data_IF_188910149120
#
_entry.id   IF_188910149120
#
_cell.length_a   1.000
_cell.length_b   1.000
_cell.length_c   1.000
_cell.angle_alpha   90.00
_cell.angle_beta   90.00
_cell.angle_gamma   90.00
#
_symmetry.space_group_name_H-M   'P 1'
#
loop_
_entity.id
_entity.type
_entity.pdbx_description
1 polymer ?
#
# COMPACT_ATOMS: atom_id res chain seq x y z
N UNK A 1 15.79 -14.20 -3.57
CA UNK A 1 16.44 -13.75 -4.97
C UNK A 1 15.55 -13.19 -5.76
N UNK A 2 15.98 -12.43 -6.89
CA UNK A 2 15.23 -11.66 -8.08
C UNK A 2 14.78 -13.38 -8.79
N UNK A 3 15.23 -14.24 -9.07
CA UNK A 3 15.02 -15.60 -9.70
C UNK A 3 13.75 -15.53 -9.09
N UNK A 4 13.38 -15.36 -8.38
CA UNK A 4 11.47 -15.50 -7.73
C UNK A 4 10.48 -14.76 -8.44
N UNK A 5 11.37 -13.50 -9.41
CA UNK A 5 10.87 -12.88 -9.93
C UNK A 5 10.34 -13.07 -11.26
N UNK A 6 11.02 -13.96 -12.05
CA UNK A 6 11.23 -14.63 -13.44
C UNK A 6 12.43 -13.74 -13.85
N UNK A 7 12.83 -14.24 -14.89
CA UNK A 7 14.16 -14.14 -15.85
C UNK A 7 14.25 -12.23 -15.93
N UNK A 8 15.78 -12.13 -15.64
CA UNK A 8 16.11 -10.79 -15.83
C UNK A 8 17.05 -10.36 -16.88
N UNK A 9 17.15 -9.66 -17.55
CA UNK A 9 18.18 -9.44 -18.58
C UNK A 9 18.47 -7.92 -18.83
N UNK A 10 19.78 -7.80 -18.96
CA UNK A 10 20.30 -6.48 -18.87
C UNK A 10 20.15 -5.23 -20.18
N UNK A 11 19.42 -4.35 -20.28
CA UNK A 11 19.23 -3.48 -21.25
C UNK A 11 20.76 -3.39 -22.03
N UNK A 12 21.53 -3.51 -23.20
CA UNK A 12 22.90 -3.32 -23.08
C UNK A 12 23.27 -1.87 -23.33
N UNK A 13 22.03 -1.04 -23.86
CA UNK A 13 22.50 0.44 -24.04
C UNK A 13 22.28 1.67 -22.87
N UNK A 14 21.50 1.06 -21.82
CA UNK A 14 21.40 1.56 -20.68
C UNK A 14 22.03 0.95 -19.45
N UNK A 15 22.35 -0.41 -19.54
CA UNK A 15 22.63 -0.73 -18.39
C UNK A 15 21.82 -1.20 -17.37
N UNK A 16 20.26 -0.95 -17.52
CA UNK A 16 19.46 -1.11 -16.61
C UNK A 16 19.22 -2.45 -16.55
N UNK A 17 18.54 -3.05 -15.42
CA UNK A 17 18.06 -4.58 -15.46
C UNK A 17 16.65 -4.50 -15.65
N UNK A 18 15.86 -5.65 -15.90
CA UNK A 18 14.58 -5.27 -16.40
C UNK A 18 13.95 -7.03 -16.13
N UNK A 19 13.17 -7.28 -15.55
CA UNK A 19 12.06 -8.53 -15.73
C UNK A 19 11.22 -8.69 -17.09
N UNK A 20 11.96 -9.80 -18.02
CA UNK A 20 11.14 -9.89 -19.28
C UNK A 20 10.51 -11.06 -19.55
N UNK A 21 10.22 -11.98 -18.42
CA UNK A 21 9.47 -12.91 -18.38
C UNK A 21 8.24 -12.53 -17.55
N UNK A 22 7.21 -11.95 -18.05
CA UNK A 22 5.98 -11.33 -17.64
C UNK A 22 5.10 -12.26 -17.92
N UNK A 23 4.20 -13.10 -16.80
CA UNK A 23 2.87 -13.71 -16.95
C UNK A 23 2.09 -12.71 -17.12
N UNK A 24 1.56 -12.43 -18.81
CA UNK A 24 0.58 -11.34 -19.29
C UNK A 24 -0.57 -12.18 -19.35
N UNK A 25 -0.61 -13.13 -20.11
CA UNK A 25 -1.56 -14.11 -20.23
C UNK A 25 -2.35 -14.89 -19.42
N UNK A 26 -3.77 -15.42 -19.75
CA UNK A 26 -4.08 -16.60 -18.97
C UNK A 26 -3.90 -17.60 -19.02
N UNK A 27 -3.30 -18.38 -19.93
CA UNK A 27 -2.33 -19.37 -20.37
C UNK A 27 -1.20 -19.54 -19.04
N UNK A 28 -0.49 -18.39 -19.32
CA UNK A 28 0.73 -18.17 -18.68
C UNK A 28 0.60 -18.68 -17.28
N UNK A 29 -0.18 -17.45 -17.13
CA UNK A 29 -1.12 -17.79 -15.63
C UNK A 29 -1.21 -18.82 -14.99
N UNK A 30 -1.91 -19.91 -15.87
CA UNK A 30 -2.83 -20.94 -15.44
C UNK A 30 -1.18 -22.28 -15.22
N UNK A 31 -0.28 -22.49 -16.15
CA UNK A 31 0.77 -23.02 -16.23
C UNK A 31 1.63 -22.79 -14.81
N UNK A 32 2.10 -21.48 -14.95
CA UNK A 32 2.50 -20.81 -13.10
C UNK A 32 1.99 -21.59 -11.91
N UNK A 33 0.90 -21.86 -12.01
CA UNK A 33 0.19 -21.72 -10.79
C UNK A 33 -1.07 -22.97 -10.70
N UNK A 34 -0.77 -23.81 -11.48
CA UNK A 34 -1.07 -25.27 -11.70
C UNK A 34 -0.31 -26.49 -11.04
N UNK A 35 1.15 -25.83 -11.00
CA UNK A 35 1.95 -26.86 -10.46
C UNK A 35 1.78 -27.21 -9.31
N UNK A 36 1.28 -28.27 -8.56
CA UNK A 36 1.02 -28.24 -6.98
C UNK A 36 2.55 -28.12 -6.22
N UNK A 37 3.67 -28.61 -6.91
CA UNK A 37 5.09 -28.10 -6.40
C UNK A 37 5.43 -27.00 -5.52
N UNK A 38 5.16 -25.99 -6.56
CA UNK A 38 5.53 -24.60 -6.63
C UNK A 38 4.09 -23.88 -5.74
N UNK A 39 3.05 -24.58 -4.81
CA UNK A 39 1.99 -24.14 -4.60
C UNK A 39 2.11 -24.26 -2.81
N UNK A 40 2.64 -23.29 -1.68
CA UNK A 40 2.80 -23.34 -0.45
C UNK A 40 1.56 -23.00 0.23
N UNK A 41 0.80 -23.59 0.91
CA UNK A 41 -0.47 -23.88 1.63
C UNK A 41 -0.38 -22.33 2.28
N UNK A 42 -1.55 -20.96 2.22
CA UNK A 42 -1.32 -19.68 2.42
C UNK A 42 -0.71 -19.11 2.38
N UNK A 43 -0.06 -18.90 0.93
CA UNK A 43 0.92 -18.02 -0.09
C UNK A 43 -0.13 -17.91 -1.33
N UNK A 44 0.69 -16.69 -1.73
CA UNK A 44 -0.15 -16.09 -2.88
C UNK A 44 -0.49 -17.12 -3.76
N UNK A 45 0.85 -18.10 -4.31
CA UNK A 45 0.62 -19.01 -4.95
C UNK A 45 -0.42 -20.07 -5.04
N UNK A 46 -0.85 -20.28 -3.52
CA UNK A 46 -1.59 -21.47 -3.23
C UNK A 46 -3.66 -20.28 -3.55
N UNK A 47 -3.38 -19.28 -3.24
CA UNK A 47 -4.36 -18.56 -3.55
C UNK A 47 -5.09 -18.39 -4.50
N UNK A 48 -4.16 -18.32 -5.45
CA UNK A 48 -3.88 -18.14 -7.00
C UNK A 48 -4.47 -19.57 -7.67
N UNK A 49 -4.08 -20.30 -7.37
CA UNK A 49 -4.33 -22.05 -7.41
C UNK A 49 -5.76 -22.28 -7.29
N UNK A 50 -6.19 -21.81 -6.20
CA UNK A 50 -7.70 -22.28 -5.80
C UNK A 50 -8.28 -21.09 -6.55
N UNK A 51 -8.18 -20.45 -7.14
CA UNK A 51 -9.24 -18.96 -7.57
C UNK A 51 -8.76 -19.80 -9.13
N UNK A 52 -7.84 -20.41 -9.64
CA UNK A 52 -8.13 -21.17 -11.35
C UNK A 52 -9.34 -22.32 -11.23
N UNK A 53 -9.30 -22.55 -9.85
CA UNK A 53 -10.14 -23.67 -9.84
C UNK A 53 -11.61 -22.93 -10.02
N UNK A 54 -12.06 -21.77 -9.34
CA UNK A 54 -13.00 -21.31 -9.53
C UNK A 54 -13.71 -20.64 -10.78
N UNK A 55 -14.63 -22.01 -11.01
CA UNK A 55 -15.59 -21.23 -12.24
C UNK A 55 -16.24 -20.42 -12.73
N UNK A 56 -16.26 -19.65 -11.35
CA UNK A 56 -17.17 -18.12 -11.60
C UNK A 56 -15.82 -17.23 -11.86
N UNK A 57 -14.72 -17.34 -11.92
CA UNK A 57 -13.81 -16.51 -12.28
C UNK A 57 -13.46 -17.34 -13.85
N UNK A 58 -13.58 -16.37 -14.93
CA UNK A 58 -13.82 -17.06 -16.48
C UNK A 58 -12.15 -16.10 -16.70
N UNK A 59 -11.61 -15.00 -16.25
CA UNK A 59 -10.54 -14.48 -16.78
C UNK A 59 -9.63 -14.20 -15.97
N UNK A 60 -8.35 -13.84 -15.84
CA UNK A 60 -6.82 -13.75 -15.50
C UNK A 60 -5.88 -13.19 -16.47
N UNK A 61 -5.86 -12.18 -15.94
CA UNK A 61 -4.94 -10.84 -16.61
C UNK A 61 -3.68 -10.26 -15.47
N UNK A 62 -2.00 -10.01 -16.00
CA UNK A 62 -1.42 -8.93 -15.37
C UNK A 62 -2.69 -7.56 -15.80
N UNK A 63 -2.54 -6.83 -14.62
CA UNK A 63 -2.66 -5.35 -14.82
C UNK A 63 -1.14 -3.85 -14.21
N UNK A 64 -1.47 -3.71 -15.38
CA UNK A 64 -0.34 -2.49 -15.90
C UNK A 64 -0.28 -1.38 -16.37
N UNK A 65 0.30 -0.76 -16.52
CA UNK A 65 0.09 0.29 -17.46
C UNK A 65 -0.38 0.02 -18.95
N UNK A 66 0.77 -0.83 -19.07
CA UNK A 66 0.46 -1.62 -20.45
C UNK A 66 -0.65 -2.73 -20.76
N UNK A 67 -1.50 -3.29 -19.50
CA UNK A 67 -2.05 -4.22 -19.52
C UNK A 67 -3.71 -3.97 -19.25
N UNK A 68 -4.11 -2.56 -19.26
CA UNK A 68 -5.22 -2.41 -18.34
C UNK A 68 -5.94 -1.86 -20.05
N UNK A 69 -7.26 -1.73 -19.91
CA UNK A 69 -8.34 -0.95 -21.49
C UNK A 69 -7.28 0.59 -21.01
N UNK A 70 -7.37 0.34 -22.44
CA UNK A 70 -6.39 1.91 -22.99
C UNK A 70 -6.90 2.71 -23.72
N UNK A 71 -6.83 3.97 -23.50
CA UNK A 71 -7.86 5.24 -24.22
C UNK A 71 -6.43 6.17 -24.03
N UNK A 72 -5.94 6.46 -25.14
CA UNK A 72 -5.26 7.16 -25.07
C UNK A 72 -3.93 6.71 -24.92
N UNK A 73 -3.14 7.53 -23.84
CA UNK A 73 -2.09 7.16 -22.94
C UNK A 73 -2.07 6.96 -21.60
N UNK A 74 -3.54 6.31 -21.71
CA UNK A 74 -4.26 6.25 -20.00
C UNK A 74 -4.17 5.16 -19.65
N UNK A 75 -3.81 4.19 -18.80
CA UNK A 75 -4.41 2.34 -18.70
C UNK A 75 -5.27 3.04 -17.73
N UNK A 76 -6.75 2.05 -17.69
CA UNK A 76 -7.85 1.55 -16.95
C UNK A 76 -7.91 0.05 -16.61
N UNK A 77 -8.42 -0.17 -15.29
CA UNK A 77 -8.75 -1.46 -14.89
C UNK A 77 -9.98 -1.58 -15.95
N UNK A 78 -9.74 -3.08 -16.62
CA UNK A 78 -10.80 -3.68 -17.22
C UNK A 78 -12.50 -3.42 -16.78
N UNK A 79 -13.35 -2.54 -17.20
CA UNK A 79 -15.00 -2.27 -17.19
C UNK A 79 -14.45 -1.30 -16.47
N UNK A 80 -13.71 -0.06 -16.01
CA UNK A 80 -13.72 1.08 -15.34
C UNK A 80 -13.14 2.01 -16.26
N UNK A 81 -13.03 2.07 -17.49
CA UNK A 81 -12.34 3.08 -18.40
C UNK A 81 -13.51 4.21 -18.59
N UNK A 82 -13.98 5.29 -19.26
CA UNK A 82 -14.41 6.03 -19.58
C UNK A 82 -15.65 5.51 -20.34
N UNK A 83 -14.91 4.73 -21.45
CA UNK A 83 -15.78 4.09 -22.73
C UNK A 83 -16.88 3.38 -21.90
N UNK A 84 -16.47 2.79 -21.00
CA UNK A 84 -17.30 2.43 -20.51
C UNK A 84 -18.71 2.54 -19.67
N UNK A 85 -18.65 4.03 -19.42
CA UNK A 85 -19.88 4.65 -19.04
C UNK A 85 -20.41 4.33 -18.14
N UNK A 86 -19.23 4.34 -16.92
CA UNK A 86 -19.95 4.10 -15.58
C UNK A 86 -19.36 5.96 -14.79
N UNK A 87 -20.52 5.85 -13.74
CA UNK A 87 -20.01 7.10 -13.08
C UNK A 87 -18.76 7.41 -12.59
N UNK A 88 -17.98 6.36 -12.50
CA UNK A 88 -16.49 6.44 -11.99
C UNK A 88 -15.70 5.68 -13.33
N UNK A 89 -14.10 6.15 -12.76
CA UNK A 89 -13.26 5.55 -13.52
C UNK A 89 -12.15 4.67 -12.59
N UNK A 90 -11.62 4.18 -12.76
CA UNK A 90 -10.60 3.69 -12.39
C UNK A 90 -9.46 3.64 -13.11
N UNK A 91 -8.31 4.52 -12.75
CA UNK A 91 -7.05 4.66 -13.76
C UNK A 91 -6.04 3.51 -13.34
N UNK A 92 -5.28 3.23 -13.88
CA UNK A 92 -3.69 2.20 -13.31
C UNK A 92 -2.68 3.34 -13.61
N UNK A 93 -2.16 3.68 -12.74
CA UNK A 93 -1.04 3.98 -12.19
C UNK A 93 0.48 3.74 -12.17
N UNK A 94 0.27 2.35 -12.41
CA UNK A 94 1.57 1.41 -12.08
C UNK A 94 0.82 -0.33 -11.44
N UNK A 95 1.46 -1.23 -11.83
CA UNK A 95 2.89 -1.17 -12.19
C UNK A 95 3.06 -0.24 -13.65
N UNK A 96 4.60 0.37 -13.50
CA UNK A 96 4.71 1.12 -15.21
C UNK A 96 5.59 0.43 -15.95
N UNK A 97 4.91 -0.66 -16.90
CA UNK A 97 5.58 -1.04 -18.44
C UNK A 97 6.34 -0.43 -19.07
N UNK A 98 7.68 -1.43 -19.59
CA UNK A 98 8.35 -0.20 -20.12
C UNK A 98 8.75 -1.56 -21.32
N UNK A 99 8.80 -1.05 -22.86
CA UNK A 99 8.56 -1.69 -23.90
C UNK A 99 10.31 -2.03 -24.02
N UNK A 100 10.96 -2.40 -24.90
CA UNK A 100 12.40 -3.27 -25.60
C UNK A 100 12.03 -2.96 -26.99
N UNK A 101 12.88 -2.88 -27.53
CA UNK A 101 13.37 -2.49 -29.43
C UNK A 101 12.35 -3.42 -30.04
N UNK A 102 11.63 -4.99 -29.47
CA UNK A 102 11.18 -5.50 -30.34
C UNK A 102 9.44 -5.05 -29.49
N UNK A 103 9.20 -4.33 -28.79
CA UNK A 103 7.92 -3.76 -28.27
C UNK A 103 7.63 -4.96 -27.55
N UNK A 104 8.00 -5.44 -26.66
CA UNK A 104 7.97 -6.61 -25.72
C UNK A 104 7.83 -5.80 -24.54
N UNK A 105 6.66 -6.18 -23.54
CA UNK A 105 6.88 -5.63 -22.16
C UNK A 105 7.45 -6.16 -20.86
N UNK A 106 8.51 -4.83 -20.55
CA UNK A 106 9.17 -5.22 -19.09
C UNK A 106 9.12 -4.61 -18.04
N UNK A 107 9.41 -5.02 -16.94
CA UNK A 107 9.62 -4.23 -15.83
C UNK A 107 11.00 -3.81 -15.61
N UNK A 108 10.98 -2.55 -14.78
CA UNK A 108 12.28 -2.17 -14.67
C UNK A 108 12.84 -2.58 -12.84
N UNK A 109 14.04 -3.25 -13.02
CA UNK A 109 14.46 -3.52 -11.73
C UNK A 109 14.36 -2.33 -10.78
N UNK A 110 13.46 -1.89 -9.53
CA UNK A 110 13.59 -0.89 -9.28
C UNK A 110 14.97 -0.49 -8.16
N UNK A 111 15.20 -1.85 -7.24
CA UNK A 111 16.16 -1.76 -6.27
C UNK A 111 17.11 -2.75 -6.36
N UNK A 112 18.51 -3.01 -5.81
CA UNK A 112 18.50 -3.64 -5.44
C UNK A 112 18.39 -5.03 -4.69
N UNK A 113 17.20 -4.54 -3.49
CA UNK A 113 16.83 -5.11 -2.71
C UNK A 113 15.61 -6.06 -3.43
N UNK A 114 15.02 -7.83 -3.11
CA UNK A 114 14.20 -8.30 -3.91
C UNK A 114 12.46 -7.57 -3.28
N UNK A 115 12.66 -7.45 -2.42
CA UNK A 115 11.52 -7.37 -1.38
C UNK A 115 11.30 -5.80 -1.77
N UNK A 116 12.09 -4.67 -2.00
CA UNK A 116 11.77 -3.47 -2.51
C UNK A 116 11.41 -3.62 -3.73
N UNK A 117 11.97 -4.08 -4.98
CA UNK A 117 11.93 -4.42 -6.12
C UNK A 117 9.87 -5.07 -6.49
N UNK A 118 9.74 -6.20 -6.00
CA UNK A 118 8.95 -6.41 -6.11
C UNK A 118 7.54 -5.05 -5.22
N UNK A 119 7.58 -4.96 -4.29
CA UNK A 119 6.75 -3.74 -3.25
C UNK A 119 6.54 -2.65 -4.19
N UNK A 120 7.89 -2.43 -5.16
CA UNK A 120 7.61 -1.31 -5.55
C UNK A 120 6.81 -1.52 -7.26
N UNK A 121 6.69 -2.76 -7.45
CA UNK A 121 5.78 -2.95 -8.69
C UNK A 121 4.41 -3.62 -7.99
N UNK A 122 3.60 -2.41 -7.07
CA UNK A 122 2.27 -2.48 -6.24
C UNK A 122 1.24 -2.02 -7.51
N UNK A 123 0.21 -2.54 -7.46
CA UNK A 123 -1.11 -2.30 -8.75
C UNK A 123 -1.38 -0.82 -7.69
N UNK A 124 -1.11 -0.03 -8.78
CA UNK A 124 -1.08 1.93 -7.99
C UNK A 124 -2.39 1.92 -8.90
N UNK A 125 -3.77 2.51 -7.98
CA UNK A 125 -4.65 2.88 -8.93
C UNK A 125 -5.42 4.01 -8.27
N UNK A 126 -5.64 5.13 -9.51
CA UNK A 126 -6.68 5.97 -9.13
C UNK A 126 -8.35 6.08 -9.54
N UNK A 127 -8.52 6.31 -8.57
CA UNK A 127 -10.85 6.13 -8.61
C UNK A 127 -10.83 7.91 -8.97
N UNK A 128 -11.70 7.88 -9.67
CA UNK A 128 -12.53 8.93 -10.00
C UNK A 128 -13.55 9.28 -10.05
N UNK A 129 -14.30 9.94 -9.16
CA UNK A 129 -16.00 10.16 -9.41
C UNK A 129 -16.44 11.70 -9.03
N UNK A 130 -16.97 11.76 -9.88
CA UNK A 130 -17.45 13.42 -9.82
C UNK A 130 -16.25 14.24 -9.61
N UNK A 131 -15.99 15.02 -8.33
CA UNK A 131 -15.01 15.65 -8.04
C UNK A 131 -13.93 15.19 -7.35
N UNK A 132 -13.87 14.22 -6.55
CA UNK A 132 -13.26 13.25 -5.93
C UNK A 132 -12.87 11.83 -6.45
N UNK A 133 -11.45 12.37 -5.84
CA UNK A 133 -10.26 11.25 -6.52
C UNK A 133 -9.92 10.39 -5.24
N UNK A 134 -9.48 9.09 -5.31
CA UNK A 134 -8.94 8.40 -3.78
C UNK A 134 -7.77 7.51 -5.01
N UNK A 135 -7.04 8.00 -4.25
CA UNK A 135 -5.25 6.88 -4.57
C UNK A 135 -5.54 5.80 -3.26
N UNK A 136 -5.09 4.79 -4.35
CA UNK A 136 -4.64 3.42 -3.53
C UNK A 136 -3.06 3.36 -4.23
N UNK A 137 -1.68 3.78 -2.52
CA UNK A 137 -0.31 3.28 -3.01
C UNK A 137 0.06 2.03 -3.15
N UNK A 138 -0.52 1.05 -2.98
CA UNK A 138 -0.14 -0.26 -2.71
C UNK A 138 0.83 -0.17 -1.67
N UNK A 139 1.96 -0.87 -2.16
CA UNK A 139 3.30 -1.06 -1.43
C UNK A 139 4.53 -0.54 -1.81
N UNK A 140 4.19 1.00 -2.42
CA UNK A 140 5.32 1.77 -2.36
C UNK A 140 6.34 1.79 -1.55
N UNK A 141 7.37 2.04 -2.48
CA UNK A 141 8.41 2.47 -1.06
C UNK A 141 9.08 3.68 -1.91
N UNK A 142 10.42 4.10 -1.52
CA UNK A 142 11.07 5.34 -1.68
C UNK A 142 11.52 4.77 -3.14
N UNK A 143 12.29 4.03 -3.54
CA UNK A 143 12.99 4.03 -5.06
C UNK A 143 12.23 3.93 -6.13
N UNK A 144 10.63 2.99 -5.99
CA UNK A 144 9.39 3.24 -6.66
C UNK A 144 8.62 4.23 -7.11
N UNK A 145 8.55 5.50 -5.88
CA UNK A 145 8.18 6.44 -5.67
C UNK A 145 8.92 7.67 -6.55
N UNK A 146 10.52 7.43 -6.35
CA UNK A 146 11.07 8.43 -7.41
C UNK A 146 11.60 7.94 -8.83
N UNK A 147 10.68 6.50 -9.05
CA UNK A 147 10.84 6.10 -10.03
C UNK A 147 9.59 6.57 -11.01
N UNK A 148 8.68 6.36 -9.95
CA UNK A 148 6.85 6.84 -10.84
C UNK A 148 6.87 8.13 -10.95
N UNK A 149 7.62 9.51 -9.67
CA UNK A 149 7.61 10.67 -10.23
C UNK A 149 8.68 11.41 -11.21
N UNK A 150 9.83 10.26 -11.69
CA UNK A 150 10.49 10.46 -13.02
C UNK A 150 10.01 10.42 -14.21
N UNK A 151 9.18 9.05 -14.05
CA UNK A 151 8.37 9.06 -14.96
C UNK A 151 7.04 9.54 -15.91
N UNK A 152 6.27 10.07 -14.66
CA UNK A 152 5.55 10.84 -14.88
C UNK A 152 5.74 12.09 -15.24
N UNK A 153 7.00 12.56 -14.97
CA UNK A 153 7.18 14.22 -15.39
C UNK A 153 8.46 14.41 -16.39
N UNK A 154 8.75 12.86 -16.94
CA UNK A 154 9.68 13.38 -18.10
C UNK A 154 11.06 13.31 -17.73
N UNK A 155 11.60 13.13 -16.13
CA UNK A 155 12.84 12.95 -15.71
C UNK A 155 13.77 12.07 -15.74
N UNK A 156 15.02 11.95 -16.16
CA UNK A 156 16.07 11.01 -16.32
C UNK A 156 16.52 10.95 -14.70
N UNK A 157 16.55 11.95 -13.84
CA UNK A 157 17.11 11.82 -12.70
C UNK A 157 16.35 12.38 -11.65
N UNK A 158 16.26 12.36 -10.41
CA UNK A 158 15.42 12.48 -9.45
C UNK A 158 16.31 14.03 -8.89
N UNK A 159 15.52 15.10 -8.73
CA UNK A 159 15.64 16.26 -8.50
C UNK A 159 16.36 16.10 -7.04
N UNK A 160 17.28 17.17 -6.11
CA UNK A 160 17.37 17.36 -5.13
C UNK A 160 16.48 18.21 -4.53
N UNK A 161 16.23 17.89 -3.22
CA UNK A 161 15.52 18.41 -2.60
C UNK A 161 15.50 19.87 -2.36
N UNK A 162 17.07 20.58 -2.45
CA UNK A 162 17.28 21.89 -2.60
C UNK A 162 16.87 22.77 -3.76
N UNK A 163 16.60 22.11 -5.16
CA UNK A 163 16.71 22.80 -6.24
C UNK A 163 14.80 23.14 -6.69
N UNK A 164 14.75 23.88 -7.63
CA UNK A 164 14.00 24.38 -8.31
C UNK A 164 13.30 23.46 -8.62
N UNK A 165 13.75 22.55 -9.60
CA UNK A 165 13.32 21.45 -10.10
C UNK A 165 12.87 20.32 -9.26
N UNK A 166 13.12 20.50 -8.36
CA UNK A 166 12.31 19.61 -7.49
C UNK A 166 10.97 20.12 -6.77
N UNK A 167 10.28 21.42 -6.65
CA UNK A 167 9.38 21.94 -6.45
C UNK A 167 8.51 21.82 -8.01
N UNK A 168 9.11 22.06 -9.33
CA UNK A 168 8.29 21.81 -10.34
C UNK A 168 8.21 20.30 -10.55
N UNK A 169 8.63 19.25 -10.50
CA UNK A 169 8.34 17.97 -10.45
C UNK A 169 6.90 17.86 -9.76
N UNK A 170 7.47 18.11 -8.48
CA UNK A 170 5.92 17.59 -7.40
C UNK A 170 4.76 18.50 -8.19
N UNK A 171 4.61 19.79 -8.62
CA UNK A 171 3.90 20.75 -9.86
C UNK A 171 3.46 19.76 -10.20
N UNK A 172 3.85 19.24 -11.57
CA UNK A 172 3.72 18.72 -12.97
C UNK A 172 3.45 17.13 -12.14
N UNK A 173 3.83 16.51 -10.80
CA UNK A 173 3.25 15.26 -10.99
C UNK A 173 1.93 15.04 -10.14
N UNK A 174 1.39 16.86 -9.86
CA UNK A 174 -0.37 16.91 -8.91
C UNK A 174 -1.35 16.49 -9.89
N UNK A 175 -1.07 16.67 -11.44
CA UNK A 175 -2.43 16.12 -12.13
C UNK A 175 -2.87 15.00 -12.13
N UNK A 176 -1.73 14.11 -12.01
CA UNK A 176 -1.56 12.12 -12.00
C UNK A 176 -2.14 11.84 -10.64
N UNK A 177 -1.53 12.18 -9.49
CA UNK A 177 -1.10 11.57 -8.33
C UNK A 177 -2.03 12.65 -7.00
N UNK A 178 -2.46 13.69 -7.89
CA UNK A 178 -3.09 14.27 -6.48
C UNK A 178 -5.20 13.56 -6.31
N UNK A 179 -5.19 13.27 -5.01
CA UNK A 179 -6.47 12.98 -4.84
C UNK A 179 -6.79 13.61 -3.73
N UNK A 180 -7.90 13.38 -3.27
CA UNK A 180 -8.97 13.95 -1.76
C UNK A 180 -8.45 12.90 -0.76
N UNK A 181 -8.54 11.65 -1.12
CA UNK A 181 -8.38 10.48 -0.35
C UNK A 181 -7.03 9.56 -0.75
N UNK A 182 -6.07 9.31 0.19
CA UNK A 182 -4.95 7.99 0.08
C UNK A 182 -4.96 7.16 0.71
N UNK A 183 -5.09 5.80 0.46
CA UNK A 183 -4.16 4.71 1.16
C UNK A 183 -3.17 5.00 0.95
N UNK A 184 -2.64 5.26 2.35
CA UNK A 184 -1.11 5.23 2.47
C UNK A 184 0.07 3.73 2.44
N UNK A 185 0.77 4.07 1.64
CA UNK A 185 1.48 3.45 1.12
C UNK A 185 2.25 2.71 2.09
N UNK A 186 2.55 1.13 1.96
CA UNK A 186 3.27 -0.17 2.66
C UNK A 186 2.72 -0.19 4.23
N UNK A 187 1.44 -0.02 4.34
CA UNK A 187 0.65 0.16 5.65
C UNK A 187 0.99 1.47 6.68
N UNK A 188 1.60 2.18 6.30
CA UNK A 188 2.03 3.29 7.06
C UNK A 188 4.07 3.38 7.70
N UNK A 189 4.36 2.49 6.52
CA UNK A 189 5.55 2.24 7.19
C UNK A 189 6.67 4.00 6.98
N UNK A 190 7.74 3.89 6.86
CA UNK A 190 8.47 5.30 6.98
C UNK A 190 8.92 5.42 5.78
N UNK A 191 9.06 4.28 4.55
CA UNK A 191 9.67 4.29 3.26
C UNK A 191 8.95 4.88 2.18
N UNK A 192 8.44 6.45 2.81
CA UNK A 192 7.81 7.30 1.90
C UNK A 192 8.43 8.21 1.52
N UNK A 193 8.63 8.83 0.15
CA UNK A 193 9.40 9.97 -0.14
C UNK A 193 8.05 11.37 0.30
N UNK A 194 9.05 12.69 0.44
CA UNK A 194 8.21 14.14 0.85
C UNK A 194 7.37 14.36 -0.55
N UNK A 195 8.46 14.14 -1.67
CA UNK A 195 7.99 14.58 -2.67
C UNK A 195 6.15 13.80 -2.99
N UNK A 196 6.19 12.62 -3.31
CA UNK A 196 5.05 11.77 -3.42
C UNK A 196 3.94 12.33 -2.57
N UNK A 197 4.34 12.31 -1.12
CA UNK A 197 3.28 13.21 0.15
C UNK A 197 2.21 14.10 -0.73
N UNK A 198 3.64 15.22 -1.20
CA UNK A 198 3.43 17.00 -1.45
C UNK A 198 2.64 16.66 -3.06
N UNK A 199 3.11 15.43 -3.66
CA UNK A 199 2.30 15.64 -5.31
C UNK A 199 0.97 15.20 -4.84
N UNK A 200 0.49 13.94 -3.95
CA UNK A 200 -0.64 13.42 -3.85
C UNK A 200 -1.66 14.34 -2.75
N UNK A 201 -0.84 15.49 -1.57
CA UNK A 201 -1.39 16.24 -1.05
C UNK A 201 -2.84 15.80 -0.81
N UNK A 202 -3.30 15.01 -0.11
CA UNK A 202 -4.63 14.00 0.43
C UNK A 202 -5.15 15.20 1.61
N UNK A 203 -6.34 15.12 1.68
CA UNK A 203 -6.78 16.14 2.99
C UNK A 203 -7.37 14.68 4.20
N UNK A 204 -7.48 13.52 3.16
CA UNK A 204 -8.13 12.17 4.06
C UNK A 204 -6.87 11.10 3.80
N UNK A 205 -5.76 10.87 4.92
CA UNK A 205 -4.95 9.70 4.86
C UNK A 205 -5.59 7.95 5.48
N UNK A 206 -5.88 6.93 4.60
CA UNK A 206 -6.20 5.79 5.36
C UNK A 206 -5.29 4.99 5.20
N UNK A 207 -5.05 4.49 6.48
CA UNK A 207 -3.92 3.69 6.82
C UNK A 207 -4.34 2.18 7.58
N UNK A 208 -3.98 1.01 6.65
CA UNK A 208 -4.17 -0.50 6.75
C UNK A 208 -3.43 -0.96 7.21
N UNK A 209 -3.10 -0.99 8.84
CA UNK A 209 -2.45 -1.52 9.47
C UNK A 209 -2.90 -2.64 10.65
N UNK A 210 -1.97 -3.55 11.12
CA UNK A 210 -2.24 -4.42 11.90
C UNK A 210 -1.21 -5.03 12.50
N UNK A 211 -1.51 -5.62 13.99
CA UNK A 211 -0.26 -5.77 15.42
C UNK A 211 0.01 -6.98 14.63
N UNK A 212 -0.15 -7.58 13.90
CA UNK A 212 0.25 -8.80 13.63
C UNK A 212 1.46 -9.34 12.93
N UNK A 213 1.58 -8.10 12.50
CA UNK A 213 3.01 -8.11 10.99
C UNK A 213 3.96 -8.00 11.55
N UNK A 214 5.19 -8.55 11.41
CA UNK A 214 7.14 -8.68 12.03
C UNK A 214 7.42 -7.32 11.92
N UNK A 215 6.36 -5.91 11.20
CA UNK A 215 6.79 -4.90 11.44
C UNK A 215 5.72 -3.78 11.78
N UNK A 216 6.28 -2.87 13.03
CA UNK A 216 5.21 -1.89 13.49
C UNK A 216 5.14 -1.10 12.56
N UNK A 217 3.62 -1.14 12.11
CA UNK A 217 3.23 0.30 11.37
C UNK A 217 1.52 0.66 12.12
N UNK A 218 1.07 1.81 11.84
CA UNK A 218 2.15 2.92 11.15
C UNK A 218 3.68 3.55 11.77
N UNK A 219 4.11 3.87 11.02
CA UNK A 219 5.36 4.50 11.95
C UNK A 219 5.22 6.00 12.31
N UNK A 220 5.48 6.47 13.12
CA UNK A 220 5.13 7.60 14.55
C UNK A 220 5.38 8.56 13.66
N UNK A 221 6.77 8.78 12.70
CA UNK A 221 7.45 9.69 12.07
C UNK A 221 6.52 9.86 10.66
N UNK A 222 6.40 8.97 10.27
CA UNK A 222 5.39 8.97 9.02
C UNK A 222 4.41 9.79 9.49
N UNK A 223 3.46 9.56 10.66
CA UNK A 223 2.17 10.02 11.03
C UNK A 223 2.44 11.62 10.84
N UNK A 224 3.62 11.97 11.98
CA UNK A 224 4.08 13.70 12.04
C UNK A 224 4.35 14.24 10.23
N UNK A 225 4.54 13.66 9.45
CA UNK A 225 4.61 13.80 7.75
C UNK A 225 3.15 13.87 6.93
N UNK A 226 2.84 13.06 7.16
CA UNK A 226 1.26 12.81 6.49
C UNK A 226 0.57 14.20 7.60
N UNK A 227 0.75 14.76 8.53
CA UNK A 227 0.19 15.84 8.74
C UNK A 227 0.74 17.14 8.04
N UNK A 228 1.93 17.01 8.14
CA UNK A 228 2.82 18.20 7.05
C UNK A 228 2.50 18.55 5.58
N UNK A 229 1.81 17.21 4.93
CA UNK A 229 2.31 17.28 3.61
C UNK A 229 0.57 17.27 3.40
N UNK A 230 -0.35 16.87 4.33
CA UNK A 230 -1.50 16.97 4.11
C UNK A 230 -2.05 18.14 3.43
N UNK A 231 -3.53 18.19 3.07
CA UNK A 231 -4.41 19.41 2.71
C UNK A 231 -4.95 20.20 3.49
N UNK A 232 -4.76 21.30 4.00
CA UNK A 232 -5.45 22.37 4.59
C UNK A 232 -5.12 21.92 6.02
N UNK A 233 -5.40 23.19 7.27
CA UNK A 233 -4.34 23.25 8.29
C UNK A 233 -4.78 21.63 9.42
N UNK A 234 -5.68 20.63 9.23
CA UNK A 234 -6.38 19.53 9.91
C UNK A 234 -6.36 18.26 8.93
N UNK A 235 -4.99 17.57 8.04
CA UNK A 235 -5.68 16.44 7.26
C UNK A 235 -5.73 14.99 8.71
N UNK A 236 -6.93 14.95 8.14
CA UNK A 236 -8.06 13.49 8.95
C UNK A 236 -6.48 12.29 8.49
N UNK A 237 -6.58 11.52 9.40
CA UNK A 237 -5.77 10.13 9.32
C UNK A 237 -6.20 9.21 10.07
N UNK A 238 -7.16 8.40 9.19
CA UNK A 238 -7.68 7.24 9.91
C UNK A 238 -6.95 6.10 9.80
N UNK A 239 -6.91 5.43 10.77
CA UNK A 239 -6.35 4.12 10.84
C UNK A 239 -6.73 3.22 11.38
N UNK A 240 -6.65 1.36 10.49
CA UNK A 240 -7.80 0.25 11.05
C UNK A 240 -7.18 0.09 12.26
N UNK A 241 -6.26 0.91 12.82
CA UNK A 241 -6.09 0.45 14.49
C UNK A 241 -6.33 1.77 15.51
N UNK A 242 -7.43 1.82 15.84
CA UNK A 242 -7.88 3.03 16.14
C UNK A 242 -7.48 3.17 17.79
N UNK A 243 -6.88 1.94 18.76
CA UNK A 243 -6.60 2.42 19.92
C UNK A 243 -5.16 1.20 20.30
N UNK A 244 -4.34 2.03 19.82
CA UNK A 244 -3.44 1.21 20.58
C UNK A 244 -3.34 1.07 22.41
N UNK A 245 -2.52 -0.04 22.71
CA UNK A 245 -2.52 0.35 24.27
C UNK A 245 -1.21 0.55 24.45
N UNK A 246 -1.27 1.10 26.07
CA UNK A 246 -0.01 2.04 26.36
C UNK A 246 1.14 1.34 26.51
N UNK A 247 0.95 -0.23 26.11
CA UNK A 247 2.24 -1.48 26.25
C UNK A 247 3.08 -1.13 25.03
N UNK A 248 3.72 -0.33 24.43
CA UNK A 248 4.50 -0.28 23.69
C UNK A 248 5.65 0.21 24.44
N UNK A 249 5.93 -0.16 25.38
CA UNK A 249 6.77 0.11 26.24
C UNK A 249 6.52 -1.53 27.03
N UNK A 250 8.02 -2.06 26.71
CA UNK A 250 7.77 -3.31 27.68
C UNK A 250 7.45 -3.48 28.98
N UNK A 251 6.32 -4.34 29.40
CA UNK A 251 6.13 -4.54 30.50
C UNK A 251 6.87 -4.79 31.41
N UNK A 252 7.57 -3.61 32.37
CA UNK A 252 9.12 -4.14 33.00
C UNK A 252 8.39 -5.12 34.06
N UNK A 253 7.34 -4.58 34.74
CA UNK A 253 6.86 -6.09 35.82
C UNK A 253 6.82 -7.74 35.38
N UNK A 254 6.30 -7.73 33.92
CA UNK A 254 6.21 -9.03 33.42
C UNK A 254 7.93 -9.12 32.62
N UNK A 255 8.71 -8.40 32.71
CA UNK A 255 9.84 -9.09 32.17
C UNK A 255 10.43 -8.85 33.34
N UNK A 256 10.16 -8.34 34.62
CA UNK A 256 10.79 -8.94 35.67
C UNK A 256 10.47 -10.24 36.46
N UNK A 257 9.32 -10.86 36.27
CA UNK A 257 9.18 -11.50 36.46
C UNK A 257 9.31 -12.72 35.35
N UNK A 258 9.81 -13.01 34.48
CA UNK A 258 10.46 -13.68 33.28
C UNK A 258 11.47 -13.94 33.98
N UNK A 259 12.39 -13.03 34.13
CA UNK A 259 14.09 -12.81 35.05
C UNK A 259 13.67 -13.55 36.28
N UNK A 260 13.12 -13.69 36.65
CA UNK A 260 12.93 -14.13 37.90
C UNK A 260 12.37 -15.67 37.83
N UNK A 261 11.74 -16.05 36.81
CA UNK A 261 11.24 -17.64 36.26
C UNK A 261 12.28 -18.35 35.75
N UNK A 262 13.00 -17.01 34.92
CA UNK A 262 14.67 -17.70 34.23
C UNK A 262 15.54 -18.25 34.97
N UNK A 263 15.61 -17.74 36.67
CA UNK A 263 17.01 -17.71 37.07
C UNK A 263 16.45 -18.98 37.96
N UNK A 264 15.04 -18.71 38.79
CA UNK A 264 14.47 -20.18 39.19
C UNK A 264 14.61 -21.60 38.35
N UNK A 265 14.42 -21.22 37.41
CA UNK A 265 14.64 -22.76 36.15
C UNK A 265 16.30 -22.97 36.24
N UNK A 266 17.06 -22.02 36.19
CA UNK A 266 18.39 -22.37 36.14
C UNK A 266 18.69 -23.34 37.31
N UNK A 267 18.28 -22.75 38.79
CA UNK A 267 18.45 -23.26 39.59
C UNK A 267 17.55 -24.94 40.38
N UNK A 268 16.42 -24.86 39.69
CA UNK A 268 15.63 -26.11 40.11
C UNK A 268 14.67 -25.99 39.06
N UNK A 269 14.95 -26.56 38.00
CA UNK A 269 13.86 -27.28 36.90
C UNK A 269 12.73 -27.63 37.40
N UNK A 270 11.78 -26.87 37.57
CA UNK A 270 10.13 -27.37 37.39
C UNK A 270 8.86 -27.28 36.26
N UNK A 271 8.18 -28.37 35.94
CA UNK A 271 6.97 -27.65 34.80
C UNK A 271 6.69 -26.63 35.11
N UNK A 272 5.68 -26.50 36.40
CA UNK A 272 5.28 -25.33 36.74
C UNK A 272 6.39 -23.95 36.57
N UNK A 273 7.89 -23.69 36.79
CA UNK A 273 7.81 -22.70 36.28
C UNK A 273 8.27 -22.40 34.93
N UNK A 274 8.24 -23.83 34.21
CA UNK A 274 8.09 -23.10 32.81
C UNK A 274 7.27 -23.29 32.21
N UNK A 275 5.92 -23.62 32.71
CA UNK A 275 3.90 -23.46 32.29
C UNK A 275 4.05 -21.96 32.26
N UNK A 276 4.47 -21.01 33.70
CA UNK A 276 4.41 -19.84 33.79
C UNK A 276 5.17 -19.15 33.12
N UNK A 277 6.46 -19.33 32.77
CA UNK A 277 7.59 -19.16 31.40
C UNK A 277 6.86 -18.65 30.26
N UNK A 278 6.45 -19.43 30.12
CA UNK A 278 5.33 -19.57 28.36
C UNK A 278 4.04 -18.49 28.84
N UNK A 279 3.50 -18.83 29.70
CA UNK A 279 2.68 -17.68 29.72
C UNK A 279 2.81 -16.38 29.85
N UNK A 280 4.03 -16.17 30.77
CA UNK A 280 4.49 -14.65 30.77
C UNK A 280 5.03 -14.42 29.09
N UNK A 281 5.88 -15.57 28.36
CA UNK A 281 5.78 -14.87 27.03
C UNK A 281 4.49 -14.89 26.21
N UNK A 282 3.31 -15.62 26.25
CA UNK A 282 2.52 -15.47 25.34
C UNK A 282 1.67 -13.79 25.93
N UNK A 283 1.78 -13.88 27.33
CA UNK A 283 1.23 -11.78 27.30
C UNK A 283 2.24 -11.08 27.22
N UNK A 284 3.35 -11.11 26.94
CA UNK A 284 4.37 -10.18 26.16
C UNK A 284 4.17 -9.94 24.71
N UNK A 285 3.64 -11.43 23.86
CA UNK A 285 3.09 -11.73 22.24
C UNK A 285 1.30 -11.25 22.39
N UNK A 286 0.67 -10.44 23.17
CA UNK A 286 -0.48 -10.28 22.89
C UNK A 286 -0.53 -8.96 22.14
N UNK A 287 -1.70 -8.95 21.25
CA UNK A 287 -1.49 -7.53 20.54
C UNK A 287 -1.51 -6.12 21.16
N UNK A 288 -1.15 -5.17 20.77
CA UNK A 288 -0.94 -4.07 21.36
C UNK A 288 -2.27 -3.20 20.90
N UNK A 289 -2.77 -3.46 19.88
CA UNK A 289 -4.53 -3.04 19.29
C UNK A 289 -5.50 -3.64 20.42
N UNK A 290 -5.92 -2.93 21.01
CA UNK A 290 -7.23 -2.96 21.99
C UNK A 290 -8.49 -3.10 20.97
N UNK A 291 -8.56 -1.47 19.98
CA UNK A 291 -9.59 -1.81 19.05
C UNK A 291 -9.76 -1.62 17.81
N UNK A 292 -9.86 -2.30 16.75
CA UNK A 292 -10.02 -2.18 15.69
C UNK A 292 -10.86 -1.38 15.06
N UNK A 293 -11.06 -1.12 13.89
CA UNK A 293 -12.39 -0.68 13.30
C UNK A 293 -12.40 -0.31 11.74
N UNK A 294 -13.35 -0.71 10.68
CA UNK A 294 -13.46 -0.54 9.59
C UNK A 294 -13.49 0.65 9.24
N UNK A 295 -12.73 1.21 8.00
CA UNK A 295 -13.01 2.37 7.76
C UNK A 295 -13.38 2.54 6.08
N UNK A 296 -14.40 3.51 6.42
CA UNK A 296 -15.04 3.59 5.41
C UNK A 296 -14.98 5.01 4.45
N UNK A 297 -14.97 5.06 3.00
CA UNK A 297 -14.73 6.21 2.19
C UNK A 297 -16.31 6.39 1.20
N UNK A 298 -17.18 7.00 1.01
CA UNK A 298 -18.11 7.19 0.58
C UNK A 298 -18.36 8.66 -0.33
N UNK A 299 -18.82 8.46 -1.80
CA UNK A 299 -19.38 9.54 -2.07
C UNK A 299 -20.40 9.42 -2.67
N UNK A 300 -21.15 10.85 -3.30
CA UNK A 300 -21.99 10.62 -4.96
C UNK A 300 -21.31 11.28 -5.88
N UNK A 301 -20.28 12.01 -5.61
CA UNK A 301 -19.36 12.77 -6.56
C UNK A 301 -19.45 14.27 -6.68
N UNK A 302 -20.36 14.63 -5.26
CA UNK A 302 -20.52 15.80 -4.87
C UNK A 302 -19.98 16.21 -3.29
N UNK A 303 -20.13 15.08 -2.41
CA UNK A 303 -19.63 15.01 -1.02
C UNK A 303 -18.77 13.76 -1.03
N UNK A 304 -17.83 14.11 0.02
CA UNK A 304 -17.04 12.57 0.43
C UNK A 304 -17.33 12.67 1.75
N UNK A 305 -17.58 11.41 1.69
CA UNK A 305 -17.42 10.72 3.76
C UNK A 305 -16.69 10.08 4.09
N UNK A 306 -15.62 10.47 4.78
CA UNK A 306 -14.92 9.03 5.43
C UNK A 306 -15.45 8.93 6.69
N UNK A 307 -14.93 8.10 7.00
CA UNK A 307 -15.84 7.26 8.36
C UNK A 307 -14.84 6.34 9.17
N UNK A 308 -15.04 5.64 10.36
CA UNK A 308 -14.50 4.90 10.85
C UNK A 308 -15.74 4.39 11.95
N UNK A 309 -15.72 2.92 12.13
CA UNK A 309 -16.86 2.75 12.81
C UNK A 309 -16.19 2.07 13.97
N UNK A 310 -16.26 2.41 15.43
CA UNK A 310 -16.48 1.69 16.32
C UNK A 310 -16.27 0.79 16.94
N UNK A 311 -15.80 -0.49 17.36
CA UNK A 311 -16.22 -1.97 17.09
C UNK A 311 -16.27 -2.36 18.83
N UNK A 312 -16.16 -1.46 19.25
CA UNK A 312 -16.35 -1.50 21.24
C UNK A 312 -17.93 -1.88 21.19
N UNK A 313 -17.97 -2.81 22.17
CA UNK A 313 -19.57 -3.49 22.27
C UNK A 313 -20.76 -2.45 23.00
N UNK A 314 -20.34 -0.84 23.73
CA UNK A 314 -20.56 -0.56 24.48
C UNK A 314 -21.08 1.01 24.31
N UNK A 315 -20.51 1.61 22.77
CA UNK A 315 -20.37 2.79 22.67
C UNK A 315 -22.01 3.32 21.92
N UNK A 316 -22.67 4.60 22.81
CA UNK A 316 -23.92 5.26 22.33
C UNK A 316 -23.56 5.70 20.52
N UNK A 317 -22.48 5.86 20.52
CA UNK A 317 -21.38 6.54 18.97
C UNK A 317 -21.16 5.64 18.55
N UNK A 318 -21.46 4.68 17.74
CA UNK A 318 -20.46 3.66 16.90
C UNK A 318 -19.66 4.41 15.62
N UNK A 319 -20.21 5.23 15.21
CA UNK A 319 -19.75 6.32 13.97
C UNK A 319 -18.93 7.28 14.16
N UNK A 320 -17.74 7.58 13.85
CA UNK A 320 -17.74 8.94 13.66
C UNK A 320 -17.20 8.91 12.26
N UNK A 321 -17.28 10.14 11.75
CA UNK A 321 -17.22 10.58 10.18
C UNK A 321 -16.91 11.88 10.39
N UNK A 322 -16.32 12.35 8.50
CA UNK A 322 -15.60 13.84 8.27
C UNK A 322 -16.08 14.23 6.69
N UNK A 323 -16.51 14.75 7.04
CA UNK A 323 -17.61 15.12 5.32
C UNK A 323 -17.06 16.40 4.75
N UNK A 324 -16.38 16.01 3.18
CA UNK A 324 -16.02 17.28 2.39
C UNK A 324 -16.84 17.37 1.28
N UNK A 325 -17.16 18.47 0.66
CA UNK A 325 -17.05 19.01 -0.37
C UNK A 325 -16.66 19.77 -1.71
N UNK A 326 -16.65 20.35 -2.33
CA UNK A 326 -15.86 21.13 -3.37
C UNK A 326 -16.92 22.55 -3.14
N UNK A 327 -16.59 23.61 -2.97
CA UNK A 327 -17.31 25.18 -2.79
C UNK A 327 -16.78 25.77 -4.74
N UNK A 328 -17.37 26.65 -4.65
CA UNK A 328 -17.99 27.16 -6.16
C UNK A 328 -16.50 27.64 -6.92
N UNK A 329 -15.89 27.69 -6.17
CA UNK A 329 -14.16 28.25 -6.24
C UNK A 329 -12.97 27.05 -6.05
N UNK A 330 -13.82 25.38 -6.25
CA UNK A 330 -12.74 24.38 -6.95
C UNK A 330 -12.16 23.99 -5.45
N UNK A 331 -12.46 24.86 -4.00
CA UNK A 331 -11.70 24.13 -3.04
C UNK A 331 -12.26 23.26 -2.31
N UNK A 332 -11.53 21.89 -1.94
CA UNK A 332 -11.65 20.92 -0.76
C UNK A 332 -12.23 21.76 0.88
N UNK A 333 -13.30 21.45 1.06
CA UNK A 333 -14.20 22.20 2.36
C UNK A 333 -14.16 20.78 3.11
N UNK A 334 -14.14 20.75 4.67
CA UNK A 334 -14.48 19.73 5.41
C UNK A 334 -14.98 20.81 6.61
N UNK A 335 -16.68 19.91 6.28
CA UNK A 335 -17.74 20.63 6.96
C UNK A 335 -18.06 19.90 8.52
#
# INVERSE_FOLDING_TARGET
>A
TFDKLGEMKTDPATGVKYLVDLAEEKQTIEDIYSDPEKIRKFSFPGVMHKALQNEKIKDYRMLSTGHGTLEGEQAYMPGFAPSDHRGYTVEVLGPVVEYDSEQKPRLRRISSAYGETKNGHSVILKLEYGDFKVLFGGDLNIPAEKFLLKHYTGREKFPSKKSADYLMMIQEAKPTFGAEVMKVCHHGSEKVTDAFLAAVNPACFVISSGDQEGHVHPRPDLLGRLGRFGRGESPVLLSTELQRSTREREDRKLVAAMHKEVDKLAKSPTEKIRKSLHKNIKELGKTNVSVYGAIYVKTDGKKLIAAFKNELDAPKKKWFYFEYSIDEAGNLVQT
#
